data_IF_629013929777
#
_entry.id   IF_629013929777
#
_cell.length_a   1.000
_cell.length_b   1.000
_cell.length_c   1.000
_cell.angle_alpha   90.00
_cell.angle_beta   90.00
_cell.angle_gamma   90.00
#
_symmetry.space_group_name_H-M   'P 1'
#
loop_
_entity.id
_entity.type
_entity.pdbx_description
1 polymer ?
#
# COMPACT_ATOMS: atom_id res chain seq x y z
N UNK A 1 2.07 17.09 13.84
CA UNK A 1 2.12 16.14 12.81
C UNK A 1 3.06 14.85 13.71
N UNK A 2 3.90 14.60 15.08
CA UNK A 2 3.94 13.40 15.40
C UNK A 2 2.52 12.65 15.88
N UNK A 3 1.33 12.73 15.88
CA UNK A 3 0.29 12.15 16.36
C UNK A 3 -0.70 11.82 14.70
N UNK A 4 -0.71 12.91 13.57
CA UNK A 4 -0.61 12.15 12.43
C UNK A 4 -0.26 11.44 11.71
N UNK A 5 1.27 11.40 12.00
CA UNK A 5 2.52 10.29 11.55
C UNK A 5 1.96 8.79 12.44
N UNK A 6 1.56 9.46 13.58
CA UNK A 6 1.07 7.96 15.03
C UNK A 6 -0.22 7.45 14.42
N UNK A 7 -0.97 7.85 13.85
CA UNK A 7 -2.41 7.42 13.19
C UNK A 7 -3.39 8.10 14.34
N UNK A 8 -3.04 8.54 15.17
CA UNK A 8 -3.48 8.68 16.46
C UNK A 8 -4.83 10.00 16.62
N UNK A 9 -4.92 10.89 15.20
CA UNK A 9 -5.83 11.96 15.20
C UNK A 9 -6.19 11.50 13.53
N UNK A 10 -7.61 11.52 13.57
CA UNK A 10 -8.20 11.76 12.10
C UNK A 10 -7.87 12.97 11.49
N UNK A 11 -7.35 12.88 9.96
CA UNK A 11 -6.63 13.57 9.41
C UNK A 11 -8.00 14.85 8.37
N UNK A 12 -8.85 14.43 8.43
CA UNK A 12 -9.95 15.14 7.82
C UNK A 12 -10.34 15.65 8.85
N UNK A 13 -11.01 15.27 10.13
CA UNK A 13 -11.44 15.72 10.96
C UNK A 13 -10.00 17.42 11.67
N UNK A 14 -9.31 16.84 11.98
CA UNK A 14 -7.93 17.85 11.98
C UNK A 14 -7.65 18.52 10.67
N UNK A 15 -8.16 18.73 9.35
CA UNK A 15 -8.14 19.56 8.64
C UNK A 15 -9.64 20.68 8.54
N UNK A 16 -10.50 19.93 8.87
CA UNK A 16 -12.06 20.18 8.83
C UNK A 16 -12.44 21.38 10.41
N UNK A 17 -11.36 20.96 10.94
CA UNK A 17 -11.25 21.93 12.55
C UNK A 17 -10.72 23.16 12.29
N UNK A 18 -9.71 23.35 11.38
CA UNK A 18 -8.78 24.16 11.21
C UNK A 18 -9.62 25.56 10.86
N UNK A 19 -10.20 25.67 10.18
CA UNK A 19 -11.50 26.55 9.59
C UNK A 19 -11.61 27.14 10.90
N UNK A 20 -12.24 26.67 12.15
CA UNK A 20 -12.85 26.97 13.02
C UNK A 20 -12.01 27.37 13.97
N UNK A 21 -11.47 26.54 14.14
CA UNK A 21 -10.14 26.50 15.25
C UNK A 21 -9.63 27.73 15.96
N UNK A 22 -9.29 27.76 17.08
CA UNK A 22 -8.42 29.37 17.78
C UNK A 22 -7.11 28.67 18.16
N UNK A 23 -7.09 27.54 18.22
CA UNK A 23 -5.32 26.64 18.35
C UNK A 23 -4.79 27.37 17.43
N UNK A 24 -3.45 28.38 17.72
CA UNK A 24 -2.51 28.89 16.36
C UNK A 24 -1.91 27.59 16.63
N UNK A 25 -1.55 26.61 16.90
CA UNK A 25 -0.80 25.27 16.60
C UNK A 25 -1.95 24.49 15.49
N UNK A 26 -2.81 24.23 15.24
CA UNK A 26 -4.17 23.59 14.24
C UNK A 26 -3.89 25.05 12.96
N UNK A 27 -3.82 26.05 13.23
CA UNK A 27 -4.24 27.25 12.39
C UNK A 27 -3.17 27.84 11.15
N UNK A 28 -2.13 27.90 12.56
CA UNK A 28 -0.26 27.80 12.19
C UNK A 28 0.33 26.67 11.17
N UNK A 29 -0.22 25.70 10.99
CA UNK A 29 0.38 24.63 10.76
C UNK A 29 0.45 24.59 9.00
N UNK A 30 1.81 24.70 8.41
CA UNK A 30 1.84 24.95 6.97
C UNK A 30 1.57 23.36 6.12
N UNK A 31 0.38 23.84 5.43
CA UNK A 31 -0.20 23.25 4.19
C UNK A 31 0.67 21.38 3.89
N UNK A 32 1.94 21.98 3.65
CA UNK A 32 2.49 21.76 2.60
C UNK A 32 3.07 20.23 4.25
N UNK A 33 3.76 20.56 5.59
CA UNK A 33 3.80 20.03 6.63
C UNK A 33 2.84 19.17 7.21
N UNK A 34 1.62 19.87 6.85
CA UNK A 34 0.45 18.69 7.32
C UNK A 34 0.38 17.43 6.40
N UNK A 35 0.62 17.96 5.04
CA UNK A 35 0.60 16.98 3.81
C UNK A 35 1.40 16.06 3.84
N UNK A 36 2.64 16.19 4.29
CA UNK A 36 3.89 15.73 4.34
C UNK A 36 3.82 14.67 6.15
N UNK A 37 2.86 15.01 6.56
CA UNK A 37 2.83 14.09 7.87
C UNK A 37 2.05 12.95 8.03
N UNK A 38 1.39 12.84 6.85
CA UNK A 38 0.23 11.73 6.38
C UNK A 38 0.88 10.26 6.01
N UNK A 39 0.63 9.17 6.51
CA UNK A 39 1.43 8.06 6.08
C UNK A 39 1.22 7.89 4.86
N UNK A 40 2.15 7.48 3.87
CA UNK A 40 2.19 7.05 2.53
C UNK A 40 2.31 8.52 1.36
N UNK A 41 2.10 9.31 2.27
CA UNK A 41 2.08 10.62 1.34
C UNK A 41 3.36 11.76 1.37
N UNK A 42 4.09 10.96 0.34
CA UNK A 42 5.86 12.07 0.13
C UNK A 42 5.51 12.91 -0.89
N UNK A 43 6.81 13.67 -1.26
CA UNK A 43 7.16 14.74 -1.38
C UNK A 43 6.08 14.90 -3.13
N UNK A 44 5.94 13.90 -3.86
CA UNK A 44 5.84 13.90 -5.22
C UNK A 44 4.27 14.33 -5.21
N UNK A 45 3.66 13.10 -4.19
CA UNK A 45 1.99 13.76 -3.41
C UNK A 45 1.77 14.92 -3.21
N UNK A 46 2.59 15.21 -2.52
CA UNK A 46 2.11 16.57 -1.39
C UNK A 46 2.35 17.77 -2.67
N UNK A 47 3.53 17.77 -3.50
CA UNK A 47 3.14 18.65 -4.65
C UNK A 47 2.20 18.31 -5.59
N UNK A 48 1.49 17.48 -5.90
CA UNK A 48 0.48 17.33 -7.28
C UNK A 48 -0.44 17.93 -6.02
N UNK A 49 -0.97 17.59 -5.11
CA UNK A 49 -1.96 18.36 -4.64
C UNK A 49 -2.12 19.36 -3.94
N UNK A 50 -1.05 20.00 -3.83
CA UNK A 50 -0.55 21.55 -3.52
C UNK A 50 -0.88 22.20 -4.58
N UNK A 51 -0.49 21.46 -6.04
CA UNK A 51 -0.94 22.55 -7.38
C UNK A 51 -2.08 22.21 -8.08
N UNK A 52 -2.57 21.38 -7.61
CA UNK A 52 -4.03 20.88 -8.33
C UNK A 52 -4.73 22.10 -7.41
N UNK A 53 -4.65 22.08 -5.75
CA UNK A 53 -6.03 23.02 -4.73
C UNK A 53 -5.25 24.44 -5.26
N UNK A 54 -4.08 24.77 -5.91
CA UNK A 54 -3.49 25.78 -6.51
C UNK A 54 -3.26 27.05 -4.80
N UNK A 55 -2.66 25.88 -3.79
CA UNK A 55 -2.16 26.34 -2.72
C UNK A 55 -0.49 26.26 -2.62
N UNK A 56 -0.04 27.46 -2.18
CA UNK A 56 1.56 27.40 -1.99
C UNK A 56 1.92 26.57 -1.41
N UNK A 57 3.20 26.27 -1.12
CA UNK A 57 3.93 25.53 -0.44
C UNK A 57 4.27 26.09 1.29
N UNK A 58 3.69 27.36 1.27
CA UNK A 58 4.24 28.03 2.22
C UNK A 58 2.73 28.37 3.12
N UNK A 59 1.82 28.18 2.27
CA UNK A 59 0.55 28.76 3.12
C UNK A 59 0.36 27.90 4.26
N UNK A 60 -0.70 28.32 5.91
CA UNK A 60 -1.17 27.68 6.37
C UNK A 60 -2.74 26.93 6.64
N UNK A 61 -3.08 26.29 7.37
CA UNK A 61 -4.56 25.66 7.16
C UNK A 61 -4.98 26.78 7.44
N UNK A 62 -5.02 27.51 8.95
CA UNK A 62 -5.60 28.66 8.98
C UNK A 62 -5.62 29.62 7.76
N UNK A 63 -4.79 30.01 7.09
CA UNK A 63 -5.23 31.58 6.13
C UNK A 63 -5.50 30.51 4.67
N UNK A 64 -6.04 28.85 4.49
CA UNK A 64 -6.77 29.57 3.25
C UNK A 64 -7.91 29.66 3.12
N UNK A 65 -8.28 30.08 1.83
CA UNK A 65 -9.20 30.49 1.10
C UNK A 65 -10.36 29.71 1.10
N UNK A 66 -11.65 30.03 1.11
CA UNK A 66 -12.74 29.00 1.24
C UNK A 66 -12.92 28.07 -0.20
N UNK A 67 -12.19 28.28 -1.31
CA UNK A 67 -12.40 27.44 -2.62
C UNK A 67 -10.78 26.74 -2.11
N UNK A 68 -9.78 27.21 -1.77
CA UNK A 68 -8.50 26.43 -2.00
C UNK A 68 -8.81 25.37 -0.75
N UNK A 69 -9.47 25.76 0.40
CA UNK A 69 -9.90 24.81 1.30
C UNK A 69 -10.74 23.60 0.47
N UNK A 70 -11.91 24.13 -0.18
CA UNK A 70 -12.51 22.81 -0.69
C UNK A 70 -12.29 21.88 -1.58
N UNK A 71 -10.85 22.61 -2.47
CA UNK A 71 -10.00 21.92 -3.84
C UNK A 71 -8.81 20.94 -3.05
N UNK A 72 -8.17 21.78 -1.72
CA UNK A 72 -7.62 20.85 -1.04
C UNK A 72 -7.97 19.33 -0.36
N UNK A 73 -9.44 19.81 0.61
CA UNK A 73 -10.30 18.45 1.01
C UNK A 73 -10.12 17.48 0.20
N UNK A 74 -10.70 17.85 -1.51
CA UNK A 74 -11.20 17.02 -2.11
C UNK A 74 -9.24 16.01 -2.25
N UNK A 75 -8.01 16.65 -2.34
CA UNK A 75 -6.77 16.65 -2.71
C UNK A 75 -6.52 15.60 -1.11
N UNK A 76 -6.83 15.78 -0.11
CA UNK A 76 -6.71 15.05 0.99
C UNK A 76 -7.59 13.76 0.47
N UNK A 77 -8.77 13.81 0.24
CA UNK A 77 -9.39 12.64 0.39
C UNK A 77 -8.85 11.40 -0.45
N UNK A 78 -8.43 12.14 -1.89
CA UNK A 78 -7.60 11.53 -2.73
C UNK A 78 -6.15 10.88 -2.54
N UNK A 79 -5.50 11.12 -1.43
CA UNK A 79 -3.99 10.61 -1.01
C UNK A 79 -4.61 9.22 -0.63
N UNK A 80 -4.52 8.35 -1.94
CA UNK A 80 -4.48 7.15 -1.30
C UNK A 80 -2.81 6.15 -0.75
N UNK A 81 -3.28 5.18 -0.03
CA UNK A 81 -1.91 4.82 0.54
C UNK A 81 -1.35 3.29 0.12
N UNK A 82 0.21 2.71 -0.61
CA UNK A 82 0.28 1.79 -0.51
C UNK A 82 0.39 0.90 0.60
N UNK A 83 -0.16 0.28 0.98
CA UNK A 83 -0.14 -0.61 2.25
C UNK A 83 1.04 -2.14 2.05
N UNK A 84 2.00 -2.21 2.34
CA UNK A 84 2.53 -3.37 1.71
C UNK A 84 2.69 -4.17 2.96
N UNK A 85 2.13 -5.24 3.22
CA UNK A 85 2.43 -6.53 4.46
C UNK A 85 3.28 -7.82 4.08
N UNK A 86 4.52 -7.56 4.90
CA UNK A 86 5.26 -8.66 4.46
C UNK A 86 5.42 -9.79 5.90
N UNK A 87 6.24 -10.84 5.33
CA UNK A 87 6.34 -11.81 6.17
C UNK A 87 6.29 -13.18 6.09
N UNK A 88 6.98 -14.27 7.10
CA UNK A 88 6.57 -15.35 6.44
C UNK A 88 5.54 -16.24 5.69
N UNK A 89 6.01 -16.99 4.86
CA UNK A 89 5.11 -18.16 4.67
C UNK A 89 4.55 -18.64 5.96
N UNK A 90 3.12 -18.32 5.81
CA UNK A 90 2.09 -19.22 6.68
C UNK A 90 1.95 -18.13 8.00
N UNK A 91 2.59 -17.18 7.93
CA UNK A 91 2.09 -16.25 9.49
C UNK A 91 0.51 -15.29 9.14
N UNK A 92 -0.06 -15.91 7.96
CA UNK A 92 -1.35 -15.00 8.34
C UNK A 92 -1.87 -13.48 7.65
N UNK A 93 -0.84 -12.53 6.38
CA UNK A 93 -1.03 -11.78 6.16
C UNK A 93 -2.08 -11.97 4.73
N UNK A 94 -2.73 -12.90 4.28
CA UNK A 94 -3.70 -13.18 3.51
C UNK A 94 -5.23 -13.25 4.24
N UNK A 95 -4.85 -13.53 5.70
CA UNK A 95 -5.75 -13.13 6.40
C UNK A 95 -5.89 -11.77 7.09
N UNK A 96 -5.52 -10.90 7.71
CA UNK A 96 -5.41 -10.01 7.82
C UNK A 96 -5.64 -9.26 6.43
N UNK A 97 -5.07 -8.98 5.16
CA UNK A 97 -5.60 -8.51 4.45
C UNK A 97 -7.10 -8.41 3.88
N UNK A 98 -7.42 -9.70 3.94
CA UNK A 98 -9.32 -10.01 3.66
C UNK A 98 -9.45 -9.27 4.80
N UNK A 99 -9.51 -9.41 6.24
CA UNK A 99 -9.93 -8.68 7.09
C UNK A 99 -10.45 -6.70 7.07
N UNK A 100 -8.65 -6.27 6.88
CA UNK A 100 -8.85 -5.36 5.88
C UNK A 100 -10.07 -4.93 4.88
N UNK A 101 -9.83 -5.26 4.16
CA UNK A 101 -10.99 -4.92 3.12
C UNK A 101 -12.47 -5.65 3.02
N UNK A 102 -12.55 -6.74 4.56
CA UNK A 102 -14.01 -6.68 4.61
C UNK A 102 -14.91 -5.61 5.78
N UNK A 103 -13.58 -4.58 6.20
CA UNK A 103 -14.03 -3.58 7.59
C UNK A 103 -13.78 -2.13 6.70
N UNK A 104 -12.94 -2.28 5.85
CA UNK A 104 -12.52 -1.22 5.22
C UNK A 104 -12.96 -1.01 3.97
N UNK A 105 -14.08 -0.19 3.01
CA UNK A 105 -14.46 0.25 1.62
C UNK A 105 -13.17 1.46 1.09
N UNK A 106 -12.23 1.53 1.78
CA UNK A 106 -11.44 2.67 1.14
C UNK A 106 -9.95 1.93 1.28
N UNK A 107 -9.90 0.88 0.83
CA UNK A 107 -8.82 -0.46 0.46
C UNK A 107 -9.32 -1.59 -0.86
N UNK A 108 -8.18 -1.49 -1.51
CA UNK A 108 -8.53 -2.72 -2.13
C UNK A 108 -7.32 -3.83 -2.20
N UNK A 109 -7.00 -4.87 -3.29
CA UNK A 109 -6.26 -5.56 -2.88
C UNK A 109 -5.27 -5.58 -4.07
N UNK A 110 -4.28 -5.71 -3.96
CA UNK A 110 -3.69 -5.22 -5.60
C UNK A 110 -3.60 -6.78 -6.19
N UNK A 111 -3.64 -7.01 -7.43
CA UNK A 111 -3.98 -8.47 -7.49
C UNK A 111 -2.53 -8.45 -8.90
N UNK A 112 -1.43 -9.31 -8.48
CA UNK A 112 -0.27 -10.24 -8.98
C UNK A 112 -0.43 -10.66 -9.97
N UNK A 113 0.68 -10.56 -11.09
CA UNK A 113 0.70 -11.44 -12.29
C UNK A 113 1.84 -12.21 -11.73
N UNK A 114 1.48 -13.85 -12.46
CA UNK A 114 2.37 -14.77 -12.44
C UNK A 114 2.18 -16.06 -13.75
N UNK A 115 3.19 -16.64 -14.04
CA UNK A 115 3.44 -17.53 -14.62
C UNK A 115 3.17 -18.89 -14.35
N UNK A 116 2.60 -18.76 -13.38
CA UNK A 116 2.24 -20.17 -13.12
C UNK A 116 0.45 -20.00 -13.28
N UNK A 117 0.29 -21.44 -13.97
CA UNK A 117 -1.22 -21.38 -14.23
C UNK A 117 -2.40 -21.76 -13.38
N UNK A 118 -3.70 -20.84 -13.46
CA UNK A 118 -4.58 -21.10 -12.54
C UNK A 118 -4.88 -22.40 -12.11
N UNK A 119 -5.38 -22.37 -10.52
CA UNK A 119 -5.79 -23.44 -9.38
C UNK A 119 -7.31 -23.82 -9.71
N UNK A 120 -8.05 -25.05 -9.76
CA UNK A 120 -9.40 -24.83 -9.57
C UNK A 120 -9.83 -24.08 -8.29
N UNK A 121 -10.59 -22.80 -9.05
CA UNK A 121 -11.05 -21.75 -8.35
C UNK A 121 -11.01 -20.54 -8.19
N UNK A 122 -9.47 -20.77 -8.60
CA UNK A 122 -8.97 -19.40 -9.11
C UNK A 122 -9.29 -18.75 -10.35
N UNK A 123 -9.35 -17.17 -10.64
CA UNK A 123 -10.26 -16.71 -11.50
C UNK A 123 -9.11 -15.26 -11.81
N UNK A 124 -9.06 -15.25 -13.61
CA UNK A 124 -8.14 -14.20 -14.42
C UNK A 124 -8.91 -12.69 -13.58
N UNK A 125 -7.83 -11.71 -13.13
CA UNK A 125 -7.96 -10.26 -12.89
C UNK A 125 -8.50 -10.21 -11.31
N UNK A 126 -8.99 -11.98 -10.55
CA UNK A 126 -9.25 -11.61 -9.17
C UNK A 126 -8.23 -11.96 -8.13
N UNK A 127 -7.56 -13.24 -8.44
CA UNK A 127 -6.45 -13.83 -7.39
C UNK A 127 -5.22 -13.66 -8.45
N UNK A 128 -5.46 -13.75 -9.48
CA UNK A 128 -4.30 -13.41 -10.21
C UNK A 128 -4.34 -12.40 -11.99
N UNK A 129 -3.15 -12.06 -12.50
CA UNK A 129 -3.04 -12.32 -14.05
C UNK A 129 -2.03 -13.09 -14.78
N UNK A 130 -2.51 -14.14 -14.66
CA UNK A 130 -2.05 -15.55 -15.17
C UNK A 130 -1.68 -15.13 -16.88
N UNK A 131 -0.30 -14.77 -16.75
CA UNK A 131 0.18 -14.13 -17.96
C UNK A 131 1.41 -15.80 -18.79
N UNK A 132 1.70 -15.31 -19.32
CA UNK A 132 2.77 -16.37 -20.55
C UNK A 132 4.05 -16.19 -19.75
N UNK A 133 5.51 -16.82 -19.99
CA UNK A 133 6.41 -16.79 -19.56
C UNK A 133 6.87 -15.19 -20.56
N UNK A 134 6.77 -15.56 -21.15
CA UNK A 134 6.92 -14.12 -22.70
C UNK A 134 6.46 -12.93 -22.43
N UNK A 135 5.12 -12.86 -21.90
CA UNK A 135 4.43 -12.06 -21.73
C UNK A 135 4.96 -11.04 -20.01
N UNK A 136 5.74 -12.09 -19.27
CA UNK A 136 5.99 -11.83 -18.37
C UNK A 136 7.18 -10.99 -18.47
N UNK A 137 8.01 -11.90 -19.48
CA UNK A 137 8.98 -11.00 -19.77
C UNK A 137 8.97 -9.63 -20.31
N UNK A 138 8.29 -9.55 -21.17
CA UNK A 138 8.22 -7.97 -21.25
C UNK A 138 7.60 -6.74 -20.47
N UNK A 139 6.57 -7.40 -19.81
CA UNK A 139 6.27 -6.36 -18.43
C UNK A 139 7.43 -6.19 -17.64
N UNK A 140 8.54 -7.02 -17.24
CA UNK A 140 9.52 -6.79 -17.02
C UNK A 140 10.70 -5.82 -17.36
N UNK A 141 11.15 -5.81 -18.98
CA UNK A 141 11.69 -5.48 -19.73
C UNK A 141 11.07 -4.06 -20.01
N UNK A 142 9.82 -3.67 -19.52
CA UNK A 142 8.92 -1.97 -19.99
C UNK A 142 9.09 -1.92 -18.63
N UNK A 143 10.10 -2.45 -17.39
CA UNK A 143 9.73 -1.98 -15.96
C UNK A 143 7.98 -1.63 -15.58
N UNK A 144 7.17 -2.38 -16.07
CA UNK A 144 5.66 -2.22 -16.01
C UNK A 144 5.44 -2.48 -14.55
N UNK A 145 6.48 -3.38 -13.71
CA UNK A 145 6.20 -4.51 -12.78
C UNK A 145 6.50 -3.41 -11.34
N UNK A 146 5.72 -3.13 -9.99
CA UNK A 146 6.11 -2.79 -8.78
C UNK A 146 7.23 -3.47 -8.37
N UNK A 147 7.34 -5.31 -8.60
CA UNK A 147 8.06 -5.75 -7.78
C UNK A 147 8.28 -7.06 -8.71
N UNK A 148 9.25 -7.56 -8.51
CA UNK A 148 8.72 -9.22 -9.23
C UNK A 148 9.80 -10.02 -8.63
N UNK A 149 9.59 -11.61 -8.22
CA UNK A 149 10.61 -12.04 -7.92
C UNK A 149 10.38 -13.98 -8.44
N UNK A 150 11.10 -14.67 -8.51
CA UNK A 150 11.16 -16.40 -8.93
C UNK A 150 10.73 -16.58 -7.32
N UNK A 151 9.44 -17.63 -7.01
CA UNK A 151 9.27 -18.36 -6.18
C UNK A 151 9.26 -19.67 -6.05
N UNK A 152 9.94 -20.35 -6.01
CA UNK A 152 10.42 -21.77 -5.57
C UNK A 152 11.19 -21.97 -6.88
N UNK A 153 11.89 -21.13 -7.35
CA UNK A 153 12.41 -20.77 -8.39
C UNK A 153 11.91 -21.89 -9.85
N UNK A 154 10.57 -21.90 -9.70
CA UNK A 154 9.57 -22.16 -10.87
C UNK A 154 9.10 -21.69 -11.70
N UNK A 155 8.06 -20.33 -10.75
CA UNK A 155 7.13 -19.65 -11.14
C UNK A 155 8.02 -17.92 -11.08
N UNK A 156 7.16 -17.18 -11.87
CA UNK A 156 7.40 -15.73 -11.61
C UNK A 156 6.08 -14.88 -11.36
N UNK A 157 6.69 -14.38 -10.19
CA UNK A 157 5.09 -13.57 -9.34
C UNK A 157 5.72 -11.91 -9.66
N UNK A 158 4.71 -10.89 -9.58
CA UNK A 158 4.90 -9.58 -9.89
C UNK A 158 3.81 -8.64 -9.79
N UNK A 159 3.76 -7.72 -8.85
CA UNK A 159 2.61 -6.39 -9.12
C UNK A 159 2.67 -5.36 -10.26
N UNK A 160 1.89 -5.45 -11.12
CA UNK A 160 1.77 -4.58 -12.39
C UNK A 160 1.87 -3.06 -11.48
N UNK A 161 2.35 -2.19 -12.33
CA UNK A 161 2.51 -1.33 -11.65
C UNK A 161 1.30 -0.22 -11.74
N UNK A 162 1.21 0.16 -12.88
CA UNK A 162 -0.18 0.80 -13.50
C UNK A 162 -1.73 0.48 -12.82
N UNK A 163 -2.31 -0.77 -12.69
CA UNK A 163 -3.46 -0.92 -11.85
C UNK A 163 -3.15 -0.39 -10.27
N UNK A 164 -2.38 -0.49 -9.63
CA UNK A 164 -1.82 -0.04 -8.57
C UNK A 164 -1.70 1.44 -8.10
N UNK A 165 -1.09 2.37 -9.24
CA UNK A 165 -1.04 4.18 -9.09
C UNK A 165 -2.39 4.47 -10.00
N UNK A 166 -3.26 3.73 -10.49
CA UNK A 166 -4.97 4.22 -11.03
C UNK A 166 -5.48 3.92 -9.38
N UNK A 167 -5.44 3.04 -8.71
CA UNK A 167 -6.31 2.80 -7.33
C UNK A 167 -5.81 4.10 -6.35
N UNK A 168 -4.33 4.29 -6.06
CA UNK A 168 -3.78 5.42 -5.84
C UNK A 168 -4.31 6.66 -6.21
N UNK A 169 -4.08 7.25 -7.42
CA UNK A 169 -4.44 8.20 -8.27
C UNK A 169 -6.04 8.77 -7.91
N UNK A 170 -6.78 7.23 -7.58
CA UNK A 170 -8.28 7.65 -7.11
C UNK A 170 -8.95 7.65 -5.62
N UNK A 171 -7.20 7.89 -4.52
CA UNK A 171 -7.55 7.90 -3.34
C UNK A 171 -7.99 6.90 -2.54
N UNK A 172 -8.06 5.39 -3.29
CA UNK A 172 -7.92 4.17 -2.73
C UNK A 172 -6.70 3.74 -2.24
N UNK A 173 -6.88 2.94 -0.52
CA UNK A 173 -5.49 3.03 -0.32
C UNK A 173 -5.52 1.42 -1.06
N UNK A 174 -4.34 0.97 -1.46
CA UNK A 174 -4.03 -0.52 -1.89
C UNK A 174 -2.72 -1.20 -0.79
N UNK A 175 -3.92 -2.33 -0.73
CA UNK A 175 -2.63 -3.52 -0.12
C UNK A 175 -2.01 -4.52 -0.95
N UNK A 176 -0.40 -4.46 -0.53
CA UNK A 176 0.16 -5.31 -1.34
C UNK A 176 0.61 -6.39 -0.38
N UNK A 177 0.46 -7.54 -0.34
CA UNK A 177 1.07 -9.00 0.10
C UNK A 177 2.01 -9.63 -0.77
N UNK A 178 3.15 -9.26 -0.49
CA UNK A 178 4.34 -9.59 -1.19
C UNK A 178 5.34 -9.98 -0.17
N UNK A 179 6.38 -10.80 -0.27
CA UNK A 179 7.90 -11.35 0.06
C UNK A 179 8.39 -9.99 1.05
N UNK A 180 9.81 -9.73 1.33
CA UNK A 180 10.58 -9.13 1.79
C UNK A 180 10.99 -8.71 0.57
N UNK A 181 12.09 -9.03 0.11
CA UNK A 181 12.37 -8.75 -1.33
C UNK A 181 11.58 -8.22 -2.44
N UNK A 182 10.51 -8.81 -3.18
CA UNK A 182 9.36 -8.04 -3.30
C UNK A 182 8.68 -6.09 -2.90
N UNK A 183 8.83 -6.48 -1.45
CA UNK A 183 8.47 -5.03 -0.68
C UNK A 183 10.20 -3.99 -0.52
N UNK A 184 11.19 -4.55 -0.69
CA UNK A 184 12.27 -3.68 -1.02
C UNK A 184 12.34 -3.19 -2.35
N UNK A 185 11.83 -4.08 -3.57
CA UNK A 185 11.77 -3.67 -4.90
C UNK A 185 10.64 -2.37 -4.94
N UNK A 186 9.30 -2.99 -4.42
CA UNK A 186 7.97 -1.51 -4.44
C UNK A 186 8.76 -0.51 -3.40
N UNK A 187 9.24 -0.76 -2.38
CA UNK A 187 9.79 0.75 -1.59
C UNK A 187 10.73 1.55 -2.82
N UNK A 188 11.40 0.80 -2.97
CA UNK A 188 12.43 2.02 -4.11
C UNK A 188 11.36 2.68 -5.67
N UNK A 189 10.33 2.02 -6.05
CA UNK A 189 9.55 2.44 -7.06
C UNK A 189 8.64 3.94 -6.30
N UNK A 190 8.46 3.33 -5.01
CA UNK A 190 6.65 4.47 -4.26
C UNK A 190 7.74 4.23 -2.47
N UNK A 191 8.89 5.16 -2.88
CA UNK A 191 9.50 5.28 -1.53
C UNK A 191 8.36 5.73 -0.51
N UNK A 192 7.29 6.25 -0.45
CA UNK A 192 6.12 6.43 0.56
C UNK A 192 5.40 5.19 1.38
N UNK A 193 5.30 4.33 0.65
CA UNK A 193 4.82 2.93 0.87
C UNK A 193 5.08 3.22 2.16
N UNK A 194 3.39 2.42 2.92
CA UNK A 194 4.04 2.10 4.56
C UNK A 194 4.07 0.60 4.25
N UNK A 195 5.32 -0.23 5.12
CA UNK A 195 5.69 -1.31 5.08
C UNK A 195 5.11 -2.18 6.48
N UNK A 196 4.70 -2.85 6.58
CA UNK A 196 4.32 -3.40 7.90
C UNK A 196 4.50 -5.06 7.75
N UNK A 197 5.42 -5.42 8.62
CA UNK A 197 5.74 -6.54 9.04
C UNK A 197 5.07 -7.49 10.31
N UNK A 198 4.10 -8.37 9.53
CA UNK A 198 3.75 -10.03 10.44
C UNK A 198 5.10 -10.51 11.04
N UNK A 199 5.04 -10.56 12.24
CA UNK A 199 5.60 -11.85 12.74
C UNK A 199 4.68 -13.10 13.39
N UNK A 200 5.50 -13.78 13.50
CA UNK A 200 4.72 -15.25 14.25
C UNK A 200 4.63 -14.88 15.38
N UNK A 201 3.78 -15.09 16.51
CA UNK A 201 3.90 -15.19 17.97
C UNK A 201 5.31 -16.11 18.33
N UNK A 202 5.53 -17.02 17.40
CA UNK A 202 6.85 -18.30 18.24
C UNK A 202 7.19 -18.52 16.18
N UNK A 203 8.02 -19.36 16.56
CA UNK A 203 8.69 -20.18 15.59
C UNK A 203 7.80 -21.70 15.56
N UNK A 204 7.20 -22.44 16.65
CA UNK A 204 6.84 -23.57 16.78
C UNK A 204 5.09 -23.21 16.46
N UNK A 205 4.53 -22.20 15.96
CA UNK A 205 3.47 -21.45 15.65
C UNK A 205 3.15 -21.51 14.40
N UNK A 206 4.39 -20.75 13.60
CA UNK A 206 5.06 -20.86 12.74
C UNK A 206 4.49 -22.15 11.91
N UNK A 207 5.58 -23.17 12.30
CA UNK A 207 5.26 -24.71 11.71
C UNK A 207 4.22 -25.18 12.17
N UNK A 208 3.66 -24.99 13.06
CA UNK A 208 2.32 -25.53 13.09
C UNK A 208 1.22 -25.26 12.30
N UNK A 209 1.14 -23.98 11.86
CA UNK A 209 0.57 -23.63 10.64
C UNK A 209 0.75 -23.63 9.17
N UNK A 210 2.14 -23.77 9.03
CA UNK A 210 2.71 -24.78 8.19
C UNK A 210 1.86 -26.09 7.78
N UNK A 211 2.65 -27.04 8.79
CA UNK A 211 2.09 -28.05 8.63
C UNK A 211 0.47 -28.43 8.14
N UNK A 212 -0.42 -27.40 8.69
CA UNK A 212 -2.09 -27.83 8.73
C UNK A 212 -2.23 -27.02 7.37
N UNK A 213 -1.55 -26.44 6.83
CA UNK A 213 -1.85 -25.79 5.42
C UNK A 213 -1.96 -27.28 4.84
N UNK A 214 -1.35 -28.05 4.57
CA UNK A 214 -1.31 -29.88 4.22
C UNK A 214 -1.09 -29.20 2.51
N UNK A 215 -1.06 -28.65 1.82
CA UNK A 215 -1.06 -27.95 0.74
C UNK A 215 0.60 -27.85 -0.09
N UNK A 216 1.64 -29.07 0.43
CA UNK A 216 3.09 -28.61 0.54
C UNK A 216 3.35 -29.76 0.83
N UNK A 217 4.86 -30.51 -0.31
CA UNK A 217 5.56 -31.51 -0.05
C UNK A 217 6.33 -31.59 1.45
N UNK A 218 7.15 -32.20 1.99
CA UNK A 218 7.81 -31.91 3.51
C UNK A 218 9.21 -30.89 3.13
N UNK A 219 9.38 -31.26 2.14
CA UNK A 219 10.88 -30.53 1.27
C UNK A 219 10.71 -29.15 1.00
N UNK A 220 9.41 -28.85 0.80
CA UNK A 220 9.29 -27.48 0.74
C UNK A 220 8.75 -26.40 2.21
N UNK A 221 7.99 -27.24 2.42
CA UNK A 221 7.87 -27.00 4.18
C UNK A 221 9.82 -26.16 4.74
N UNK A 222 10.13 -27.01 4.60
CA UNK A 222 11.74 -26.97 5.37
C UNK A 222 12.50 -25.99 4.57
N UNK A 223 12.04 -25.22 2.98
CA UNK A 223 12.55 -24.65 2.71
C UNK A 223 12.39 -23.03 3.08
N UNK A 224 10.54 -23.23 3.02
CA UNK A 224 10.36 -21.78 4.12
C UNK A 224 10.51 -21.23 5.23
N UNK A 225 11.08 -22.32 6.03
CA UNK A 225 11.57 -22.04 7.01
C UNK A 225 13.11 -21.35 7.41
N UNK A 226 13.69 -21.63 6.22
CA UNK A 226 15.11 -21.46 6.03
C UNK A 226 15.20 -19.34 5.97
#
# INVERSE_FOLDING_TARGET
KAQIAAGTVNILELYDSAETSNDPVVTGLRVQAFLSSIPGVGATKVRRALDRAGVLPTATLGGLRVLQRAALRKEVVRLGALVIIVGPSGVGKGTIAKWILANHEDFALSVSATTRAPRIGEREGEHYFFVSPSRFDELVKHEELLEWAWVHGTHRYGTPQAPVEDLLDQGVNVVLEIDIQGARGAKRKIPDAVVVFVGPPSFEELERRLAERGTEDTREQKLRLR
#
